data_IF_510076823638
#
_entry.id   IF_510076823638
#
_cell.length_a   1.000
_cell.length_b   1.000
_cell.length_c   1.000
_cell.angle_alpha   90.00
_cell.angle_beta   90.00
_cell.angle_gamma   90.00
#
_symmetry.space_group_name_H-M   'P 1'
#
loop_
_entity.id
_entity.type
_entity.pdbx_description
1 polymer ?
#
# COMPACT_ATOMS: atom_id res chain seq x y z
N UNK A 1 -1.95 21.66 -3.43
CA UNK A 1 -1.26 20.69 -2.49
C UNK A 1 -1.70 19.18 -2.80
N UNK A 2 -0.67 19.15 -3.09
CA UNK A 2 -0.51 16.83 -3.42
C UNK A 2 -0.95 16.80 -1.54
N UNK A 3 -1.72 15.96 -1.50
CA UNK A 3 -2.26 15.20 0.03
C UNK A 3 -1.33 14.12 -0.09
N UNK A 4 -0.19 13.45 1.01
CA UNK A 4 0.28 12.57 1.00
C UNK A 4 -0.57 11.47 2.01
N UNK A 5 -1.00 11.93 3.15
CA UNK A 5 -1.68 11.23 3.53
C UNK A 5 -3.05 10.67 2.84
N UNK A 6 -2.77 8.93 2.68
CA UNK A 6 -4.10 8.46 2.08
C UNK A 6 -4.91 7.50 3.64
N UNK A 7 -6.18 7.15 3.24
CA UNK A 7 -7.13 6.00 4.18
C UNK A 7 -6.66 5.00 3.63
N UNK A 8 -6.66 3.82 4.30
CA UNK A 8 -6.57 2.38 3.32
C UNK A 8 -7.77 1.89 3.71
N UNK A 9 -8.08 1.25 2.17
CA UNK A 9 -9.47 0.88 1.78
C UNK A 9 -9.69 -0.33 2.70
N UNK A 10 -8.44 -1.38 3.28
CA UNK A 10 -9.11 -2.75 4.27
C UNK A 10 -9.33 -2.16 5.29
N UNK A 11 -8.15 -1.20 6.02
CA UNK A 11 -8.18 -1.11 7.35
C UNK A 11 -8.89 0.41 8.25
N UNK A 12 -8.69 1.37 7.51
CA UNK A 12 -9.12 2.38 7.60
C UNK A 12 -7.84 3.41 8.45
N UNK A 13 -7.06 3.19 8.44
CA UNK A 13 -6.13 3.60 8.94
C UNK A 13 -5.50 4.55 8.09
N UNK A 14 -5.01 5.55 8.25
CA UNK A 14 -4.00 6.98 7.87
C UNK A 14 -2.94 6.40 7.54
N UNK A 15 -2.12 6.75 6.49
CA UNK A 15 -0.74 6.34 6.08
C UNK A 15 -0.05 7.35 5.22
N UNK A 16 0.91 7.62 5.14
CA UNK A 16 1.63 8.23 4.00
C UNK A 16 2.36 7.53 2.59
N UNK A 17 1.78 7.89 1.31
CA UNK A 17 2.06 7.46 0.39
C UNK A 17 3.68 7.90 0.14
N UNK A 18 4.32 7.21 0.31
CA UNK A 18 6.04 7.42 -0.15
C UNK A 18 5.97 7.74 -1.58
N UNK A 19 5.31 7.10 -2.41
CA UNK A 19 5.29 7.75 -3.87
C UNK A 19 4.63 9.14 -4.21
N UNK A 20 3.37 9.61 -3.37
CA UNK A 20 3.21 10.90 -4.01
C UNK A 20 3.68 11.86 -2.69
N UNK A 21 4.61 11.46 -1.76
CA UNK A 21 5.44 12.58 -0.92
C UNK A 21 6.61 12.80 -1.55
N UNK A 22 7.08 12.07 -2.87
CA UNK A 22 8.16 12.05 -4.02
C UNK A 22 9.67 11.93 -2.69
N UNK A 23 8.81 10.62 -2.10
CA UNK A 23 10.52 9.91 -0.94
C UNK A 23 11.55 9.59 -2.20
N UNK A 24 12.71 9.61 -1.42
CA UNK A 24 13.71 8.91 -2.33
C UNK A 24 13.63 7.62 -2.72
N UNK A 25 13.28 7.10 -1.53
CA UNK A 25 13.27 5.43 -1.17
C UNK A 25 11.27 5.36 -0.73
N UNK A 26 10.41 5.02 -1.75
CA UNK A 26 9.37 4.36 -1.41
C UNK A 26 9.40 2.95 -0.33
N UNK A 27 8.71 3.01 0.79
CA UNK A 27 8.31 2.14 1.26
C UNK A 27 7.94 0.55 0.66
N UNK A 28 7.43 1.22 -0.33
CA UNK A 28 6.44 -0.30 -1.26
C UNK A 28 7.35 -0.57 -2.20
N UNK A 29 8.56 0.02 -2.40
CA UNK A 29 10.02 -0.95 -3.12
C UNK A 29 10.59 -2.14 -2.37
N UNK A 30 10.03 -2.10 -0.62
CA UNK A 30 10.58 -3.08 0.11
C UNK A 30 9.81 -4.41 0.36
N UNK A 31 8.90 -4.30 -0.58
CA UNK A 31 7.85 -5.05 -0.28
C UNK A 31 7.84 -6.26 -1.72
N UNK A 32 7.29 -7.52 -1.24
CA UNK A 32 7.37 -8.51 -2.40
C UNK A 32 6.23 -7.90 -3.20
N UNK A 33 6.54 -8.47 -4.55
CA UNK A 33 5.59 -8.62 -5.48
C UNK A 33 4.10 -8.92 -5.43
N UNK A 34 3.11 -8.15 -5.34
CA UNK A 34 2.15 -8.39 -5.04
C UNK A 34 0.64 -8.43 -6.49
N UNK A 35 0.50 -9.95 -6.81
CA UNK A 35 -0.28 -9.29 -8.11
C UNK A 35 -1.65 -8.89 -8.33
N UNK A 36 -1.59 -7.73 -9.15
CA UNK A 36 -2.69 -7.22 -9.20
C UNK A 36 -4.15 -7.57 -9.19
N UNK A 37 -4.14 -8.64 -9.39
CA UNK A 37 -5.53 -9.55 -9.24
C UNK A 37 -5.87 -9.55 -7.31
N UNK A 38 -4.86 -9.57 -6.51
CA UNK A 38 -5.17 -9.61 -5.02
C UNK A 38 -5.76 -8.41 -4.74
N UNK A 39 -5.00 -7.35 -5.76
CA UNK A 39 -5.44 -5.91 -5.09
C UNK A 39 -6.75 -5.29 -5.37
N UNK A 40 -7.37 -5.70 -6.80
CA UNK A 40 -7.91 -5.13 -7.44
C UNK A 40 -9.68 -5.37 -6.46
N UNK A 41 -9.29 -6.37 -5.88
CA UNK A 41 -10.66 -6.30 -4.69
C UNK A 41 -11.12 -5.21 -3.64
N UNK A 42 -9.77 -4.07 -3.78
CA UNK A 42 -9.65 -3.29 -2.65
C UNK A 42 -9.69 -1.96 -3.67
N UNK A 43 -11.01 -1.08 -3.47
CA UNK A 43 -10.98 0.07 -4.29
C UNK A 43 -10.72 1.53 -3.43
N UNK A 44 -9.71 1.52 -3.55
CA UNK A 44 -8.27 2.63 -3.37
C UNK A 44 -7.12 2.37 -2.98
N UNK A 45 -6.44 3.13 -1.74
CA UNK A 45 -5.14 3.11 -1.40
C UNK A 45 -5.00 1.75 -0.83
N UNK A 46 -4.19 1.21 -0.14
CA UNK A 46 -3.63 0.25 1.07
C UNK A 46 -2.44 0.47 1.65
N UNK A 47 -2.43 0.36 3.28
CA UNK A 47 -1.13 0.65 3.57
C UNK A 47 -0.12 -0.18 3.63
N UNK A 48 1.19 0.46 4.33
CA UNK A 48 1.85 -1.11 4.02
C UNK A 48 1.71 -2.10 4.47
N UNK A 49 1.13 -1.84 6.03
CA UNK A 49 0.82 -3.00 6.84
C UNK A 49 -0.04 -3.87 6.05
N UNK A 50 -1.23 -3.47 5.78
CA UNK A 50 -1.91 -4.36 4.66
C UNK A 50 -1.83 -5.09 3.54
N UNK A 51 -0.64 -4.54 2.98
CA UNK A 51 0.09 -4.94 1.98
C UNK A 51 1.05 -6.16 2.20
N UNK A 52 1.60 -6.05 3.19
CA UNK A 52 2.31 -7.55 4.02
C UNK A 52 1.70 -8.46 3.93
N UNK A 53 0.50 -7.92 5.50
CA UNK A 53 -0.17 -9.13 5.41
C UNK A 53 -1.16 -9.74 3.65
N UNK A 54 -1.43 -8.95 2.66
CA UNK A 54 -1.87 -9.44 2.31
C UNK A 54 -0.62 -10.51 0.81
N UNK A 55 0.58 -10.03 1.00
CA UNK A 55 1.46 -10.64 0.50
C UNK A 55 2.13 -12.13 1.14
N UNK A 56 1.71 -12.24 2.61
CA UNK A 56 1.94 -12.99 3.53
C UNK A 56 0.99 -13.91 3.12
N UNK A 57 -0.15 -13.60 2.72
CA UNK A 57 -1.33 -14.45 2.89
C UNK A 57 -1.59 -15.42 1.10
N UNK A 58 -0.34 -14.57 0.42
CA UNK A 58 -0.17 -15.17 -0.92
C UNK A 58 1.26 -16.04 -0.91
N UNK A 59 1.32 -15.73 0.14
CA UNK A 59 2.97 -16.77 0.53
C UNK A 59 4.17 -16.19 -0.40
N UNK A 60 4.00 -15.09 -0.55
CA UNK A 60 5.27 -14.50 -1.57
C UNK A 60 6.57 -14.36 -0.45
#
# INVERSE_FOLDING_TARGET
MMKTEQTCAKCGSEFRCGNLANDTMCWCMDLPSIPPEALSQFQGCLCPNCLKLIAQELKL
#
